data_IF_370798360623
#
_entry.id   IF_370798360623
#
_cell.length_a   1.000
_cell.length_b   1.000
_cell.length_c   1.000
_cell.angle_alpha   90.00
_cell.angle_beta   90.00
_cell.angle_gamma   90.00
#
_symmetry.space_group_name_H-M   'P 1'
#
loop_
_entity.id
_entity.type
_entity.pdbx_description
1 polymer ?
#
# COMPACT_ATOMS: atom_id res chain seq x y z
N UNK A 1 -37.95 -14.63 28.76
CA UNK A 1 -37.50 -13.18 28.53
C UNK A 1 -37.28 -13.60 26.68
N UNK A 2 -37.31 -12.71 25.86
CA UNK A 2 -36.99 -13.26 24.48
C UNK A 2 -35.84 -12.22 24.21
N UNK A 3 -34.69 -13.29 23.37
CA UNK A 3 -33.90 -12.33 23.07
C UNK A 3 -34.19 -12.22 21.48
N UNK A 4 -33.95 -11.37 20.82
CA UNK A 4 -33.96 -10.26 19.60
C UNK A 4 -32.57 -10.79 19.13
N UNK A 5 -32.67 -11.40 18.18
CA UNK A 5 -31.51 -11.42 17.44
C UNK A 5 -31.74 -10.57 16.15
N UNK A 6 -30.71 -9.26 16.25
CA UNK A 6 -30.72 -8.16 15.02
C UNK A 6 -29.73 -9.01 13.85
N UNK A 7 -30.02 -10.09 12.69
CA UNK A 7 -29.26 -9.91 11.96
C UNK A 7 -29.52 -8.53 10.53
N UNK A 8 -28.27 -8.06 10.60
CA UNK A 8 -27.95 -7.19 9.72
C UNK A 8 -27.72 -7.34 8.28
N UNK A 9 -28.40 -6.99 7.33
CA UNK A 9 -28.38 -7.63 6.01
C UNK A 9 -27.16 -6.78 5.47
N UNK A 10 -26.78 -7.63 4.83
CA UNK A 10 -25.25 -7.94 3.92
C UNK A 10 -25.72 -7.32 2.70
N UNK A 11 -25.77 -5.95 2.44
CA UNK A 11 -26.13 -5.33 1.42
C UNK A 11 -25.38 -5.77 0.14
N UNK A 12 -25.76 -7.10 -0.75
CA UNK A 12 -25.17 -7.36 -1.92
C UNK A 12 -25.98 -6.22 -2.92
N UNK A 13 -25.28 -5.28 -3.32
CA UNK A 13 -25.51 -4.02 -4.33
C UNK A 13 -24.88 -4.99 -5.46
N UNK A 14 -26.09 -4.72 -6.52
CA UNK A 14 -25.74 -5.37 -7.98
C UNK A 14 -26.00 -4.05 -9.16
N UNK A 15 -24.55 -3.82 -9.73
CA UNK A 15 -24.22 -2.66 -10.49
C UNK A 15 -23.42 -2.60 -11.18
N UNK A 16 -22.97 -3.09 -12.15
CA UNK A 16 -21.86 -3.32 -13.17
C UNK A 16 -21.92 -1.15 -13.47
N UNK A 17 -22.64 -0.44 -13.01
CA UNK A 17 -22.90 0.80 -13.56
C UNK A 17 -22.00 1.97 -12.42
N UNK A 18 -21.40 1.52 -11.37
CA UNK A 18 -20.95 2.08 -10.58
C UNK A 18 -18.99 1.88 -10.77
N UNK A 19 -18.77 1.02 -11.49
CA UNK A 19 -17.14 0.96 -11.73
C UNK A 19 -17.11 2.76 -12.21
N UNK A 20 -17.76 3.11 -13.05
CA UNK A 20 -17.38 4.35 -13.64
C UNK A 20 -17.41 6.25 -13.26
N UNK A 21 -17.50 5.67 -11.76
CA UNK A 21 -17.02 7.00 -10.33
C UNK A 21 -16.57 6.77 -9.32
N UNK A 22 -15.29 5.88 -9.82
CA UNK A 22 -13.95 6.08 -9.02
C UNK A 22 -13.61 7.75 -8.86
N UNK A 23 -12.90 7.86 -7.80
CA UNK A 23 -12.06 9.33 -7.42
C UNK A 23 -10.97 9.00 -7.88
N UNK A 24 -10.15 9.84 -9.11
CA UNK A 24 -9.27 10.25 -10.16
C UNK A 24 -8.35 9.36 -9.37
N UNK A 25 -8.07 9.28 -7.90
CA UNK A 25 -6.91 8.78 -7.33
C UNK A 25 -6.79 7.40 -6.96
N UNK A 26 -7.89 6.70 -6.68
CA UNK A 26 -8.23 5.47 -6.82
C UNK A 26 -8.28 4.36 -7.74
N UNK A 27 -8.94 5.32 -8.73
CA UNK A 27 -9.34 4.97 -10.16
C UNK A 27 -7.37 4.90 -10.86
N UNK A 28 -6.46 5.72 -10.50
CA UNK A 28 -5.10 5.67 -11.04
C UNK A 28 -4.53 4.89 -9.78
N UNK A 29 -4.96 4.61 -8.50
CA UNK A 29 -3.69 3.37 -7.89
C UNK A 29 -4.19 2.32 -8.42
N UNK A 30 -5.20 1.61 -9.42
CA UNK A 30 -5.82 0.41 -9.36
C UNK A 30 -5.26 0.34 -10.76
N UNK A 31 -5.44 1.10 -11.63
CA UNK A 31 -4.48 1.26 -13.20
C UNK A 31 -3.25 0.48 -12.83
N UNK A 32 -2.56 0.97 -11.86
CA UNK A 32 -0.51 1.31 -11.77
C UNK A 32 -0.37 0.08 -10.77
N UNK A 33 -1.36 -0.70 -9.89
CA UNK A 33 -0.89 -1.95 -8.99
C UNK A 33 -0.61 -2.94 -9.88
N UNK A 34 -0.19 -4.05 -9.64
CA UNK A 34 0.77 -5.03 -10.10
C UNK A 34 -0.55 -5.89 -10.87
N UNK A 35 -0.80 -6.18 -11.96
CA UNK A 35 -1.96 -7.24 -12.31
C UNK A 35 -1.68 -8.75 -12.06
N UNK A 36 -2.89 -9.57 -11.66
CA UNK A 36 -3.03 -10.54 -11.45
C UNK A 36 -2.98 -11.13 -9.72
N UNK A 37 -3.29 -9.50 -9.09
CA UNK A 37 -3.35 -9.57 -7.75
C UNK A 37 -4.42 -10.34 -7.42
N UNK A 38 -3.79 -11.36 -6.24
CA UNK A 38 -4.68 -12.11 -5.58
C UNK A 38 -5.67 -11.45 -4.49
N UNK A 39 -5.24 -10.51 -3.74
CA UNK A 39 -5.69 -9.96 -2.73
C UNK A 39 -5.31 -8.21 -3.21
N UNK A 40 -6.60 -7.70 -2.39
CA UNK A 40 -6.46 -6.20 -2.67
C UNK A 40 -6.74 -5.43 -1.10
N UNK A 41 -6.20 -5.10 -0.43
CA UNK A 41 -6.88 -4.17 0.59
C UNK A 41 -6.53 -2.23 0.12
N UNK A 42 -7.43 -1.84 0.63
CA UNK A 42 -7.77 -0.44 0.50
C UNK A 42 -8.25 0.45 1.66
N UNK A 43 -7.74 0.75 1.84
CA UNK A 43 -8.61 2.09 2.92
C UNK A 43 -7.91 3.79 2.73
N UNK A 44 -8.97 4.26 2.25
CA UNK A 44 -9.35 5.48 2.15
C UNK A 44 -10.11 6.13 3.61
N UNK A 45 -9.18 7.54 3.47
CA UNK A 45 -9.43 8.21 4.59
C UNK A 45 -8.44 9.48 5.48
N UNK A 46 -9.02 9.90 5.92
CA UNK A 46 -7.58 11.12 6.48
C UNK A 46 -6.92 10.22 8.07
N UNK A 47 -5.98 9.61 7.57
CA UNK A 47 -5.74 8.86 8.51
C UNK A 47 -4.20 9.30 9.06
N UNK A 48 -3.93 10.14 9.95
CA UNK A 48 -2.58 10.77 10.61
C UNK A 48 -1.95 9.83 11.51
N UNK A 49 -0.67 9.38 11.28
CA UNK A 49 0.30 8.25 11.49
C UNK A 49 0.88 8.67 13.21
N UNK A 50 0.56 8.80 14.16
CA UNK A 50 0.77 9.14 15.77
C UNK A 50 2.22 9.35 15.72
N UNK A 51 2.56 10.15 16.12
CA UNK A 51 3.73 11.11 16.80
C UNK A 51 4.65 9.52 17.74
N UNK A 52 3.94 9.12 18.00
CA UNK A 52 3.99 8.02 18.78
C UNK A 52 4.07 6.81 18.52
N UNK A 53 4.46 6.01 18.00
CA UNK A 53 4.35 4.70 18.15
C UNK A 53 4.12 3.59 19.76
N UNK A 54 3.19 4.25 20.38
CA UNK A 54 2.80 3.18 21.82
C UNK A 54 2.51 2.01 21.55
N UNK A 55 2.72 0.70 22.20
CA UNK A 55 2.24 -0.97 21.67
C UNK A 55 0.95 -0.69 21.50
N UNK A 56 -0.21 0.15 22.16
CA UNK A 56 -1.46 0.21 21.96
C UNK A 56 -1.71 0.44 20.41
N UNK A 57 -0.86 0.99 19.67
CA UNK A 57 -0.74 1.65 17.98
C UNK A 57 -0.84 0.84 17.03
N UNK A 58 -0.64 -0.63 16.94
CA UNK A 58 -1.14 -1.39 15.96
C UNK A 58 -2.25 -1.31 15.95
N UNK A 59 -3.13 -1.33 16.32
CA UNK A 59 -4.72 -1.58 16.13
C UNK A 59 -4.99 0.07 14.89
N UNK A 60 -3.88 1.34 15.76
CA UNK A 60 -4.48 2.41 14.74
C UNK A 60 -3.84 2.28 13.39
N UNK A 61 -3.30 1.32 12.84
CA UNK A 61 -2.09 0.97 11.44
C UNK A 61 -3.35 0.15 11.08
N UNK A 62 -3.53 -0.78 11.44
CA UNK A 62 -4.62 -2.01 10.69
C UNK A 62 -5.65 -1.24 10.03
N UNK A 63 -5.98 0.24 9.78
CA UNK A 63 -6.79 1.15 9.16
C UNK A 63 -6.57 1.69 7.85
N UNK A 64 -4.92 1.43 7.97
CA UNK A 64 -4.17 2.09 6.25
C UNK A 64 -3.99 1.00 5.56
N UNK A 65 -5.00 -0.39 6.02
CA UNK A 65 -4.89 -1.01 5.36
C UNK A 65 -3.79 -1.43 3.77
N UNK A 66 -2.23 -1.53 5.14
CA UNK A 66 -1.18 -1.69 4.60
C UNK A 66 -0.87 -2.94 5.39
N UNK A 67 -0.05 -3.85 5.21
CA UNK A 67 0.76 -5.19 5.96
C UNK A 67 2.27 -4.03 6.90
N UNK A 68 1.57 -4.57 8.35
CA UNK A 68 2.16 -4.40 9.46
C UNK A 68 4.07 -4.36 8.88
N UNK A 69 4.25 -5.02 7.95
CA UNK A 69 5.84 -5.18 7.04
C UNK A 69 5.99 -4.19 6.69
N UNK A 70 5.16 -3.68 5.45
CA UNK A 70 5.22 -2.35 4.69
C UNK A 70 5.28 -0.96 5.77
N UNK A 71 4.40 -1.09 6.56
CA UNK A 71 4.31 0.00 7.38
C UNK A 71 5.29 0.16 8.39
N UNK A 72 5.44 -0.83 9.08
CA UNK A 72 6.58 -0.54 10.47
C UNK A 72 8.13 -0.12 9.10
N UNK A 73 8.49 -0.33 8.18
CA UNK A 73 9.93 0.61 7.96
C UNK A 73 9.75 1.84 7.69
N UNK A 74 8.37 2.70 7.31
CA UNK A 74 8.89 3.99 6.90
C UNK A 74 7.57 4.40 8.11
N UNK A 75 6.43 4.00 8.51
CA UNK A 75 5.88 4.62 9.93
C UNK A 75 6.76 5.79 10.83
N UNK A 76 7.87 5.00 11.16
CA UNK A 76 8.89 6.36 12.04
C UNK A 76 9.29 7.80 11.40
N UNK A 77 9.02 7.24 9.69
CA UNK A 77 10.06 8.49 9.11
C UNK A 77 8.61 9.44 8.72
N UNK A 78 7.01 9.05 8.38
CA UNK A 78 6.13 9.24 8.07
C UNK A 78 5.12 10.19 9.65
N UNK A 79 5.57 10.07 10.72
CA UNK A 79 5.00 10.68 12.12
C UNK A 79 4.38 11.98 11.56
N UNK A 80 3.50 11.98 11.91
CA UNK A 80 2.80 13.56 11.80
C UNK A 80 2.04 13.43 10.48
N UNK A 81 2.60 12.84 9.40
CA UNK A 81 1.87 12.66 8.21
C UNK A 81 0.34 12.04 8.10
N UNK A 82 -0.66 12.98 7.37
CA UNK A 82 -2.18 12.17 6.95
C UNK A 82 -1.20 11.44 5.72
N UNK A 83 -2.24 9.86 5.62
CA UNK A 83 -2.56 9.58 4.93
C UNK A 83 -3.98 9.65 4.22
N UNK A 84 -4.16 9.58 2.83
CA UNK A 84 -5.73 10.09 2.29
C UNK A 84 -5.91 8.95 1.23
N UNK A 85 -5.38 8.13 0.96
CA UNK A 85 -5.66 7.02 0.34
C UNK A 85 -3.98 5.51 0.45
N UNK A 86 -4.46 4.92 1.01
CA UNK A 86 -3.44 3.34 0.78
C UNK A 86 -4.36 2.05 0.08
N UNK A 87 -3.63 1.66 -0.29
CA UNK A 87 -3.29 0.40 -1.47
C UNK A 87 -2.30 -0.67 -1.04
N UNK A 88 -3.09 -2.38 -1.16
CA UNK A 88 -1.68 -2.95 -1.38
C UNK A 88 -2.08 -4.00 -1.46
N UNK A 89 -1.57 -4.46 -3.08
CA UNK A 89 -2.13 -5.67 -3.78
C UNK A 89 -0.71 -6.81 -3.62
N UNK A 90 -1.50 -8.35 -3.05
CA UNK A 90 -0.29 -9.11 -2.91
C UNK A 90 -0.85 -10.10 -4.10
N UNK A 91 0.33 -10.89 -3.97
CA UNK A 91 0.49 -12.39 -4.60
C UNK A 91 1.03 -13.53 -4.29
N UNK A 92 1.16 -14.44 -4.64
CA UNK A 92 1.97 -15.61 -4.57
C UNK A 92 2.45 -15.89 -3.14
N UNK A 93 1.25 -16.05 -2.26
CA UNK A 93 1.54 -16.30 -1.14
C UNK A 93 2.32 -17.23 -1.23
N UNK A 94 3.11 -17.62 -0.07
CA UNK A 94 3.86 -19.24 0.46
C UNK A 94 3.97 -19.50 2.18
N UNK A 95 4.15 -20.83 2.42
CA UNK A 95 3.75 -21.37 3.84
C UNK A 95 5.58 -20.51 4.21
N UNK A 96 5.05 -20.06 5.42
CA UNK A 96 6.04 -19.32 6.64
C UNK A 96 7.06 -20.52 6.52
N UNK A 97 8.27 -20.28 6.69
CA UNK A 97 9.14 -20.84 7.79
C UNK A 97 9.36 -21.11 9.40
N UNK A 98 7.97 -21.59 9.61
CA UNK A 98 7.64 -21.85 11.07
C UNK A 98 6.04 -21.12 11.70
N UNK A 99 6.09 -20.52 12.46
CA UNK A 99 4.82 -19.41 12.94
C UNK A 99 4.90 -18.08 12.71
N UNK A 100 5.83 -17.74 11.50
CA UNK A 100 6.06 -16.30 11.26
C UNK A 100 4.88 -16.18 10.37
N UNK A 101 4.71 -14.98 9.59
CA UNK A 101 3.57 -14.18 8.76
C UNK A 101 4.18 -15.02 7.16
N UNK A 102 3.06 -15.14 6.51
CA UNK A 102 2.96 -15.94 5.37
C UNK A 102 3.89 -15.06 4.06
N UNK A 103 5.07 -15.08 3.81
CA UNK A 103 6.06 -14.78 2.73
C UNK A 103 4.63 -14.26 1.25
N UNK A 104 4.55 -13.51 0.42
CA UNK A 104 3.85 -13.10 -0.25
C UNK A 104 4.92 -11.96 -0.82
N UNK A 105 4.56 -11.79 -2.73
CA UNK A 105 4.68 -10.42 -3.91
C UNK A 105 3.08 -9.45 -3.35
N UNK A 106 4.08 -8.40 -3.36
CA UNK A 106 3.36 -7.51 -2.93
C UNK A 106 3.51 -6.02 -3.66
N UNK A 107 2.44 -4.80 -3.67
CA UNK A 107 2.83 -3.52 -3.84
C UNK A 107 2.19 -2.86 -3.01
N UNK A 108 2.03 -1.91 -2.27
CA UNK A 108 1.39 -1.04 -1.19
C UNK A 108 1.85 0.01 -2.13
N UNK A 109 0.80 1.09 -1.83
CA UNK A 109 1.06 2.26 -2.50
C UNK A 109 -0.02 3.68 -1.14
N UNK A 110 0.64 4.30 -1.07
CA UNK A 110 0.53 5.37 0.00
C UNK A 110 0.29 7.10 -0.84
N UNK A 111 -0.79 7.44 -0.58
CA UNK A 111 -0.95 8.87 -1.29
C UNK A 111 -0.82 9.27 0.46
N UNK A 112 -0.18 10.28 0.32
CA UNK A 112 -0.41 11.37 1.57
C UNK A 112 -0.70 13.14 1.57
N UNK A 113 -1.95 13.30 2.53
CA UNK A 113 -1.83 15.13 2.19
C UNK A 113 -0.77 15.90 1.93
N UNK A 114 -0.98 16.17 0.95
CA UNK A 114 0.29 17.69 0.35
C UNK A 114 1.19 18.38 1.78
N UNK A 115 2.61 18.52 1.91
CA UNK A 115 2.85 19.48 3.22
C UNK A 115 3.15 20.47 2.23
N UNK A 116 2.85 22.07 2.51
CA UNK A 116 3.23 23.23 2.14
C UNK A 116 5.07 22.67 2.25
N UNK A 117 5.56 23.35 0.59
CA UNK A 117 6.76 23.12 0.74
C UNK A 117 7.81 22.29 0.89
N UNK A 118 7.17 21.11 0.68
CA UNK A 118 7.61 19.58 0.77
C UNK A 118 7.87 19.53 -0.46
N UNK A 119 9.03 18.94 -1.09
CA UNK A 119 9.62 18.17 -2.03
C UNK A 119 9.55 17.11 -2.37
N UNK A 120 9.33 16.14 -3.32
CA UNK A 120 9.76 14.73 -3.77
C UNK A 120 11.23 14.14 -3.05
N UNK A 121 11.97 15.19 -3.46
CA UNK A 121 13.23 14.69 -2.72
C UNK A 121 13.69 15.00 -1.43
N UNK A 122 12.87 16.02 -0.96
CA UNK A 122 12.86 16.45 0.40
C UNK A 122 11.95 14.91 1.06
N UNK A 123 10.99 14.55 0.86
CA UNK A 123 9.98 13.18 1.29
C UNK A 123 11.23 12.07 0.98
N UNK A 124 11.69 11.66 -0.48
CA UNK A 124 12.36 10.61 -0.40
C UNK A 124 13.79 10.47 0.32
N UNK A 125 14.33 11.90 0.42
CA UNK A 125 15.75 11.99 1.60
C UNK A 125 15.31 11.44 2.89
N UNK A 126 14.20 11.80 3.65
CA UNK A 126 13.23 11.60 4.45
C UNK A 126 12.95 10.11 4.80
N UNK A 127 12.54 9.40 3.82
CA UNK A 127 12.08 8.02 4.15
C UNK A 127 13.51 7.28 3.93
N UNK A 128 14.64 7.80 3.12
CA UNK A 128 15.17 6.83 3.16
C UNK A 128 16.95 6.50 3.74
N UNK A 129 16.29 7.19 4.84
CA UNK A 129 17.42 8.44 5.61
C UNK A 129 18.15 7.27 6.29
N UNK A 130 17.04 6.07 6.87
CA UNK A 130 17.50 5.50 7.87
C UNK A 130 17.91 3.73 7.06
N UNK A 131 17.76 3.31 6.04
CA UNK A 131 18.25 2.61 5.39
C UNK A 131 19.85 2.93 4.71
N UNK A 132 20.81 2.06 4.55
CA UNK A 132 22.06 2.04 3.84
C UNK A 132 22.28 1.05 2.70
N UNK A 133 20.73 0.68 2.38
CA UNK A 133 21.07 -0.11 0.76
C UNK A 133 20.09 0.90 0.05
N UNK A 134 20.86 1.34 -1.23
CA UNK A 134 19.77 1.88 -2.24
C UNK A 134 20.32 1.20 -3.85
N UNK A 135 19.69 0.90 -4.31
CA UNK A 135 19.47 0.98 -5.64
C UNK A 135 18.50 1.34 -6.67
N UNK A 136 18.57 1.30 -8.00
CA UNK A 136 17.98 1.89 -9.08
C UNK A 136 17.19 1.37 -9.58
N UNK A 137 15.71 1.09 -9.85
CA UNK A 137 14.70 0.69 -10.18
C UNK A 137 13.47 1.62 -10.73
N UNK A 138 13.30 0.95 -12.36
CA UNK A 138 12.79 1.77 -13.29
C UNK A 138 13.54 3.23 -13.53
N UNK A 139 14.73 3.45 -12.89
CA UNK A 139 15.20 4.80 -13.07
C UNK A 139 14.77 5.57 -11.88
N UNK A 140 14.25 5.09 -10.94
CA UNK A 140 14.07 5.62 -9.15
C UNK A 140 15.10 5.60 -8.46
N UNK A 141 15.33 5.97 -7.52
CA UNK A 141 15.91 6.06 -6.11
C UNK A 141 15.01 4.98 -5.39
N UNK A 142 15.41 3.70 -5.08
CA UNK A 142 14.91 2.60 -4.09
C UNK A 142 15.56 2.09 -3.15
N UNK A 143 15.25 2.46 -1.83
CA UNK A 143 15.49 1.93 -0.82
C UNK A 143 15.29 0.61 -0.29
N UNK A 144 16.24 0.03 0.26
CA UNK A 144 16.04 -1.52 0.26
C UNK A 144 15.84 -1.57 1.81
N UNK A 145 15.01 -2.32 2.52
CA UNK A 145 14.96 -2.66 4.13
C UNK A 145 14.81 -4.21 3.83
N UNK A 146 15.77 -4.38 5.60
CA UNK A 146 15.22 -5.95 5.54
C UNK A 146 15.01 -5.87 7.59
N UNK A 147 13.84 -6.55 7.29
CA UNK A 147 13.28 -6.70 8.94
C UNK A 147 13.48 -8.50 8.86
N UNK A 148 13.74 -8.95 9.76
CA UNK A 148 13.94 -10.71 10.58
C UNK A 148 12.85 -10.73 11.21
N UNK A 149 11.70 -11.42 10.99
CA UNK A 149 10.44 -12.29 11.45
C UNK A 149 10.56 -13.31 11.81
N UNK A 150 10.98 -13.65 13.07
CA UNK A 150 11.08 -15.59 13.41
C UNK A 150 11.87 -15.81 12.82
N UNK A 151 11.73 -17.27 11.66
CA UNK A 151 12.99 -17.64 11.00
C UNK A 151 12.98 -16.90 9.40
N UNK A 152 11.84 -15.96 9.13
CA UNK A 152 11.81 -15.14 7.57
C UNK A 152 12.71 -14.26 7.27
N UNK A 153 13.14 -14.11 7.00
CA UNK A 153 13.86 -12.31 6.35
C UNK A 153 13.14 -11.54 5.14
N UNK A 154 12.31 -10.79 5.51
CA UNK A 154 11.48 -9.90 4.67
C UNK A 154 12.45 -8.66 4.01
N UNK A 155 12.11 -8.79 3.06
CA UNK A 155 12.63 -7.28 2.17
C UNK A 155 11.83 -6.45 1.18
N UNK A 156 11.92 -5.12 2.18
CA UNK A 156 10.82 -3.44 1.19
C UNK A 156 11.57 -3.07 0.71
N UNK A 157 11.49 -3.04 -0.68
CA UNK A 157 11.99 -1.70 -1.16
C UNK A 157 10.85 -0.85 -1.43
N UNK A 158 11.17 0.76 -1.27
CA UNK A 158 10.73 1.41 -0.59
C UNK A 158 11.12 2.63 -1.86
N UNK A 159 9.99 3.85 -2.75
CA UNK A 159 10.33 4.52 -3.92
C UNK A 159 9.04 6.22 -3.37
N UNK A 160 9.81 6.98 -3.86
CA UNK A 160 9.05 7.86 -3.55
C UNK A 160 8.84 8.90 -5.17
N UNK A 161 8.24 8.01 -5.77
CA UNK A 161 8.06 8.35 -7.12
C UNK A 161 7.03 9.99 -7.41
N UNK A 162 6.53 10.18 -6.91
CA UNK A 162 5.92 11.80 -6.85
C UNK A 162 5.90 12.40 -5.48
N UNK A 163 5.83 13.52 -4.93
CA UNK A 163 5.95 14.57 -3.61
C UNK A 163 4.88 13.99 -2.80
N UNK A 164 3.72 13.22 -3.45
CA UNK A 164 2.39 13.04 -2.31
C UNK A 164 2.76 11.49 -2.16
N UNK A 165 3.48 10.72 -2.78
CA UNK A 165 3.17 9.22 -3.40
C UNK A 165 4.10 8.28 -2.78
N UNK A 166 4.04 7.23 -2.34
CA UNK A 166 4.84 6.22 -1.24
C UNK A 166 4.84 5.08 -1.90
N UNK A 167 5.49 4.00 -2.92
CA UNK A 167 5.35 2.72 -3.27
C UNK A 167 6.02 2.06 -2.02
N UNK A 168 5.90 0.98 -2.19
CA UNK A 168 6.33 0.16 -0.89
C UNK A 168 5.99 -1.30 -1.87
N UNK A 169 7.45 -2.10 -1.68
CA UNK A 169 6.87 -3.77 -2.01
C UNK A 169 7.33 -4.69 -1.64
N UNK A 170 7.41 -5.43 -1.69
CA UNK A 170 7.94 -6.79 -1.09
C UNK A 170 8.82 -8.08 -1.61
N UNK A 171 8.54 -7.61 -3.21
CA UNK A 171 9.24 -7.92 -4.39
C UNK A 171 9.60 -6.94 -5.26
N UNK A 172 11.20 -7.06 -6.12
CA UNK A 172 11.66 -6.30 -6.80
C UNK A 172 10.67 -6.00 -8.08
N UNK A 173 10.90 -7.15 -8.52
CA UNK A 173 9.88 -6.87 -10.25
C UNK A 173 8.04 -6.45 -9.68
N UNK A 174 7.58 -6.71 -8.49
CA UNK A 174 6.81 -6.06 -8.38
C UNK A 174 6.74 -4.04 -8.54
N UNK A 175 7.68 -4.35 -7.79
CA UNK A 175 8.05 -2.42 -7.77
C UNK A 175 8.24 -2.07 -9.18
N UNK A 176 8.93 -2.37 -9.86
CA UNK A 176 9.52 -2.65 -10.82
C UNK A 176 8.25 -2.63 -12.21
N UNK A 177 7.62 -3.10 -12.18
CA UNK A 177 6.44 -3.37 -13.17
C UNK A 177 5.27 -2.27 -12.98
N UNK A 178 4.61 -1.74 -11.16
CA UNK A 178 3.69 -1.26 -10.92
C UNK A 178 4.94 0.75 -10.71
N UNK A 179 6.44 0.91 -11.21
CA UNK A 179 6.86 2.05 -11.14
C UNK A 179 6.80 2.44 -12.92
N UNK A 180 6.57 1.16 -13.60
CA UNK A 180 6.59 0.98 -15.56
C UNK A 180 5.29 1.65 -15.47
N UNK A 181 4.24 1.33 -15.20
CA UNK A 181 3.21 1.13 -15.23
C UNK A 181 2.31 2.95 -15.15
N UNK A 182 2.99 3.51 -13.65
CA UNK A 182 3.05 4.56 -13.55
C UNK A 182 3.40 5.45 -14.44
N UNK A 183 4.35 5.31 -15.53
CA UNK A 183 5.26 6.28 -16.28
C UNK A 183 3.83 5.88 -17.73
N UNK A 184 3.28 5.56 -17.48
CA UNK A 184 2.12 5.16 -18.87
C UNK A 184 0.57 5.07 -18.43
N UNK A 185 0.02 5.81 -17.52
CA UNK A 185 -0.70 5.42 -16.45
C UNK A 185 -1.96 5.80 -17.41
N UNK A 186 -1.83 7.28 -18.04
CA UNK A 186 -2.53 7.64 -19.31
C UNK A 186 -2.94 7.00 -20.65
N UNK A 187 -2.17 5.82 -20.74
CA UNK A 187 -2.19 4.97 -22.09
C UNK A 187 -2.68 3.61 -21.42
N UNK A 188 -2.55 3.23 -19.85
CA UNK A 188 -3.23 2.33 -19.58
C UNK A 188 -4.30 1.74 -19.78
N UNK A 189 -5.18 0.92 -20.65
CA UNK A 189 -6.46 0.17 -21.10
C UNK A 189 -7.17 -0.63 -19.69
N UNK A 190 -5.95 -1.52 -19.11
CA UNK A 190 -6.50 -2.32 -18.18
C UNK A 190 -6.38 -2.26 -16.89
N UNK A 191 -6.93 -2.62 -16.17
CA UNK A 191 -7.08 -2.10 -14.72
C UNK A 191 -6.24 -3.60 -13.91
N UNK A 192 -5.65 -3.23 -12.68
CA UNK A 192 -4.75 -4.81 -12.20
C UNK A 192 -6.06 -5.71 -11.58
N UNK A 193 -7.52 -4.83 -11.95
CA UNK A 193 -8.71 -5.83 -11.25
C UNK A 193 -9.55 -5.82 -12.45
N UNK A 194 -10.10 -7.14 -12.87
CA UNK A 194 -11.51 -7.12 -13.46
C UNK A 194 -12.58 -6.32 -13.39
N UNK A 195 -13.15 -5.52 -14.06
CA UNK A 195 -14.43 -5.01 -14.31
C UNK A 195 -15.68 -5.77 -13.42
N UNK A 196 -15.27 -7.05 -13.43
CA UNK A 196 -16.34 -7.95 -12.60
C UNK A 196 -16.42 -7.53 -11.32
N UNK A 197 -15.33 -6.94 -10.64
CA UNK A 197 -15.36 -6.87 -9.33
C UNK A 197 -15.78 -5.93 -8.44
N UNK A 198 -17.45 -5.71 -8.35
CA UNK A 198 -18.48 -4.86 -7.58
C UNK A 198 -18.50 -4.53 -6.57
N UNK A 199 -16.90 -4.79 -5.70
CA UNK A 199 -17.21 -4.35 -4.17
C UNK A 199 -16.82 -2.39 -3.93
N UNK A 200 -17.29 -1.66 -4.95
CA UNK A 200 -17.68 -0.11 -4.82
C UNK A 200 -18.90 0.59 -5.05
#
# INVERSE_FOLDING_TARGET
>A
MKASLFLLPVALVTSAAQAQNLPPRIAQAMRIMPLGSETLAVAQGTHTIPASLKAKSEADLSQVGLSNLQLGVIAPNLRGRTIELSMEARSHFRPPKGLGLMPYDGCGLLYLKPQKGETRAALEMKLLKTTKKTTLIAGQRVGIFEDKREHDTWRVYVAVPQADMVMLATDRSSLETTLGRLKTVASLKDSAFPASWSGW
#
